data_IF_258916159287
#
_entry.id   IF_258916159287
#
_cell.length_a   1.000
_cell.length_b   1.000
_cell.length_c   1.000
_cell.angle_alpha   90.00
_cell.angle_beta   90.00
_cell.angle_gamma   90.00
#
_symmetry.space_group_name_H-M   'P 1'
#
loop_
_entity.id
_entity.type
_entity.pdbx_description
1 polymer ?
#
# COMPACT_ATOMS: atom_id res chain seq x y z
N UNK A 1 13.33 -7.50 28.44
CA UNK A 1 12.25 -7.85 28.33
C UNK A 1 11.91 -8.73 29.55
N UNK A 2 10.13 -8.41 30.40
CA UNK A 2 10.01 -9.13 31.36
C UNK A 2 9.53 -10.55 30.84
N UNK A 3 9.90 -11.57 31.60
CA UNK A 3 9.32 -12.99 31.23
C UNK A 3 7.91 -12.76 31.78
N UNK A 4 6.88 -13.00 30.68
CA UNK A 4 4.98 -13.31 30.88
C UNK A 4 5.16 -14.34 31.57
N UNK A 5 5.49 -15.59 31.44
CA UNK A 5 4.93 -16.58 32.42
C UNK A 5 5.68 -17.62 31.81
N UNK A 6 5.92 -18.96 32.55
CA UNK A 6 6.40 -20.49 31.94
C UNK A 6 5.40 -21.17 31.25
N UNK A 7 3.84 -21.25 32.12
CA UNK A 7 2.65 -21.75 30.96
C UNK A 7 1.41 -20.94 30.82
N UNK A 8 1.30 -20.13 30.45
CA UNK A 8 0.46 -19.01 29.48
C UNK A 8 0.64 -19.37 28.20
N UNK A 9 -0.32 -19.62 27.52
CA UNK A 9 -0.75 -19.22 26.11
C UNK A 9 -0.76 -18.07 25.68
N UNK A 10 0.22 -17.70 24.84
CA UNK A 10 0.40 -16.32 24.12
C UNK A 10 -0.36 -15.61 22.51
N UNK A 11 -1.86 -15.25 23.16
CA UNK A 11 -1.99 -14.71 21.80
C UNK A 11 -1.56 -13.32 21.14
N UNK A 12 -1.35 -13.15 20.29
CA UNK A 12 -0.70 -12.17 19.49
C UNK A 12 -1.78 -11.55 18.54
N UNK A 13 -1.89 -9.98 18.64
CA UNK A 13 -2.44 -9.38 17.22
C UNK A 13 -2.21 -8.32 16.96
N UNK A 14 -2.20 -7.86 15.64
CA UNK A 14 -1.71 -6.92 14.99
C UNK A 14 -2.36 -6.00 13.91
N UNK A 15 -2.14 -4.81 13.92
CA UNK A 15 -3.77 -4.57 12.46
C UNK A 15 -2.89 -4.35 11.01
N UNK A 16 -3.53 -5.09 9.82
CA UNK A 16 -2.82 -5.53 8.58
C UNK A 16 -2.79 -3.66 8.18
N UNK A 17 -1.74 -3.69 8.06
CA UNK A 17 -0.81 -2.68 7.87
C UNK A 17 0.58 -2.63 6.35
N UNK A 18 1.16 -1.77 5.92
CA UNK A 18 1.60 -1.68 4.73
C UNK A 18 3.09 -2.52 5.34
N UNK A 19 3.49 -3.04 6.44
CA UNK A 19 4.50 -3.86 6.77
C UNK A 19 4.20 -5.10 6.60
N UNK A 20 3.31 -5.39 5.47
CA UNK A 20 3.31 -7.12 5.14
C UNK A 20 3.23 -7.81 6.50
N UNK A 21 3.39 -9.14 5.82
CA UNK A 21 2.63 -10.40 7.17
C UNK A 21 4.17 -11.07 7.80
N UNK A 22 5.12 -10.77 7.85
CA UNK A 22 6.76 -10.52 7.89
C UNK A 22 6.63 -11.10 9.36
N UNK A 23 5.89 -10.29 9.89
CA UNK A 23 5.85 -10.37 11.84
C UNK A 23 4.71 -11.57 12.32
N UNK A 24 3.64 -11.80 11.39
CA UNK A 24 2.65 -12.74 11.46
C UNK A 24 3.56 -14.48 11.16
N UNK A 25 4.44 -14.41 10.44
CA UNK A 25 5.19 -15.76 10.15
C UNK A 25 6.47 -15.92 10.88
N UNK A 26 6.93 -14.68 11.40
CA UNK A 26 8.12 -14.89 12.52
C UNK A 26 7.72 -15.47 14.11
N UNK A 27 6.15 -15.19 14.07
CA UNK A 27 5.42 -15.52 15.40
C UNK A 27 4.97 -16.75 15.54
N UNK A 28 4.62 -16.77 13.99
CA UNK A 28 3.88 -18.52 13.64
C UNK A 28 4.72 -19.52 13.76
N UNK A 29 6.30 -19.42 13.25
CA UNK A 29 7.12 -19.90 13.47
C UNK A 29 7.94 -20.34 14.72
N UNK A 30 7.86 -19.06 15.32
CA UNK A 30 7.94 -19.45 17.10
C UNK A 30 7.15 -20.10 18.09
N UNK A 31 5.96 -20.87 16.82
CA UNK A 31 4.81 -21.21 17.91
C UNK A 31 3.57 -20.61 18.40
N UNK A 32 4.18 -19.41 18.45
CA UNK A 32 3.00 -18.32 18.87
C UNK A 32 1.54 -17.87 17.93
N UNK A 33 0.96 -17.94 18.74
CA UNK A 33 -0.78 -18.12 17.93
C UNK A 33 -0.54 -16.17 17.92
N UNK A 34 -1.06 -15.82 16.33
CA UNK A 34 -0.86 -14.49 15.97
C UNK A 34 -2.37 -14.65 14.92
N UNK A 35 -3.12 -13.34 15.32
CA UNK A 35 -4.08 -12.85 14.47
C UNK A 35 -4.04 -11.41 13.56
N UNK A 36 -4.07 -11.45 12.57
CA UNK A 36 -3.84 -9.74 11.51
C UNK A 36 -5.51 -9.74 11.56
N UNK A 37 -5.35 -8.55 12.22
CA UNK A 37 -6.71 -7.54 12.51
C UNK A 37 -7.38 -6.40 11.28
N UNK A 38 -8.54 -6.79 10.95
CA UNK A 38 -9.07 -5.69 9.90
C UNK A 38 -9.46 -4.34 10.67
N UNK A 39 -8.58 -3.45 9.77
CA UNK A 39 -8.36 -2.09 10.64
C UNK A 39 -9.62 -1.35 10.63
N UNK A 40 -9.91 -1.55 9.46
CA UNK A 40 -12.02 -0.69 9.22
C UNK A 40 -12.93 -1.19 10.15
N UNK A 41 -13.10 -2.68 10.72
CA UNK A 41 -13.77 -3.57 11.69
C UNK A 41 -13.46 -3.04 13.07
N UNK A 42 -12.60 -2.66 12.98
CA UNK A 42 -12.07 -2.18 15.12
C UNK A 42 -13.55 -1.57 15.55
N UNK A 43 -14.10 -1.75 16.56
CA UNK A 43 -15.16 -1.10 16.94
C UNK A 43 -14.17 0.49 17.98
N UNK A 44 -14.58 1.29 17.38
CA UNK A 44 -14.21 2.33 17.78
C UNK A 44 -15.68 3.40 18.52
N UNK A 45 -14.86 4.15 19.48
CA UNK A 45 -16.16 4.69 20.33
C UNK A 45 -15.66 6.56 19.69
N UNK A 46 -17.15 6.80 19.37
CA UNK A 46 -17.28 8.07 18.76
C UNK A 46 -16.87 9.37 19.95
N UNK A 47 -16.00 10.02 19.37
CA UNK A 47 -15.53 11.22 20.23
C UNK A 47 -14.06 10.88 20.78
N UNK A 48 -13.19 9.64 20.68
CA UNK A 48 -12.32 9.24 21.11
C UNK A 48 -11.27 9.77 20.03
N UNK A 49 -10.97 10.91 20.07
CA UNK A 49 -9.82 11.74 19.21
C UNK A 49 -8.56 11.58 19.70
N UNK A 50 -8.01 10.80 20.37
CA UNK A 50 -6.44 11.28 21.51
C UNK A 50 -5.70 9.89 21.39
N UNK A 51 -5.37 9.56 19.91
CA UNK A 51 -4.57 8.53 18.97
C UNK A 51 -3.38 8.78 20.21
N UNK A 52 -2.72 7.55 20.40
CA UNK A 52 -1.64 6.85 20.93
C UNK A 52 -1.36 5.48 20.69
N UNK A 53 -0.11 5.08 20.36
CA UNK A 53 0.33 4.15 20.03
C UNK A 53 0.22 2.64 21.66
N UNK A 54 0.25 3.35 22.70
CA UNK A 54 -0.01 2.28 23.94
C UNK A 54 -1.81 2.26 24.18
N UNK A 55 -2.15 3.24 23.77
CA UNK A 55 -3.61 3.35 23.89
C UNK A 55 -4.20 2.05 22.83
N UNK A 56 -3.59 2.59 21.64
CA UNK A 56 -4.51 0.97 20.52
C UNK A 56 -4.12 0.35 20.81
N UNK A 57 -2.98 -0.36 21.27
CA UNK A 57 -2.36 -1.79 21.69
C UNK A 57 -3.13 -2.64 22.63
N UNK A 58 -3.44 -1.40 23.77
CA UNK A 58 -4.24 -1.87 24.52
C UNK A 58 -5.90 -2.05 24.28
N UNK A 59 -6.00 -1.20 23.58
CA UNK A 59 -7.33 -2.15 23.12
C UNK A 59 -7.60 -2.53 21.92
N UNK A 60 -6.47 -3.05 21.68
CA UNK A 60 -6.74 -4.28 20.50
C UNK A 60 -6.34 -5.69 21.46
N UNK A 61 -6.00 -5.42 23.05
CA UNK A 61 -5.67 -6.61 23.64
C UNK A 61 -6.74 -6.60 24.36
N UNK A 62 -7.72 -5.76 24.47
CA UNK A 62 -9.01 -5.56 25.33
C UNK A 62 -10.10 -6.48 24.09
N UNK A 63 -9.95 -6.38 22.75
CA UNK A 63 -10.77 -6.41 21.94
C UNK A 63 -10.58 -8.14 21.51
N UNK A 64 -9.14 -8.53 21.66
CA UNK A 64 -8.53 -9.87 21.41
C UNK A 64 -9.07 -10.68 22.22
N UNK A 65 -8.96 -10.24 23.79
CA UNK A 65 -9.52 -11.00 24.96
C UNK A 65 -11.19 -11.08 24.94
N UNK A 66 -12.15 -10.48 24.23
CA UNK A 66 -13.32 -10.47 24.12
C UNK A 66 -13.64 -11.27 22.98
N UNK A 67 -12.73 -11.51 21.85
CA UNK A 67 -12.74 -12.52 21.03
C UNK A 67 -13.95 -11.61 19.52
N UNK A 68 -13.72 -10.05 20.28
CA UNK A 68 -14.90 -9.46 19.20
C UNK A 68 -13.86 -8.50 17.91
N UNK A 69 -12.90 -9.02 17.63
CA UNK A 69 -11.93 -8.64 16.79
C UNK A 69 -12.36 -9.21 15.30
N UNK A 70 -11.96 -9.36 14.44
CA UNK A 70 -12.48 -9.31 13.10
C UNK A 70 -11.24 -9.68 12.53
N UNK A 71 -10.63 -11.09 11.99
CA UNK A 71 -9.36 -11.31 11.52
C UNK A 71 -9.55 -11.48 9.89
N UNK A 72 -8.21 -10.69 9.95
CA UNK A 72 -8.10 -11.20 8.03
C UNK A 72 -7.28 -12.35 7.20
N UNK A 73 -7.52 -13.22 6.18
CA UNK A 73 -6.96 -14.35 6.07
C UNK A 73 -5.53 -13.52 5.52
N UNK A 74 -4.22 -14.28 5.79
CA UNK A 74 -3.02 -13.93 5.78
C UNK A 74 -2.70 -14.96 4.66
N UNK A 75 -2.00 -14.45 3.13
CA UNK A 75 -1.75 -15.03 2.12
C UNK A 75 -0.75 -15.60 2.07
N UNK A 76 -0.49 -16.87 1.64
CA UNK A 76 0.84 -17.26 1.66
C UNK A 76 1.97 -16.57 0.70
N UNK A 77 3.39 -17.27 0.60
CA UNK A 77 4.61 -16.50 0.27
C UNK A 77 4.17 -16.02 -1.28
N UNK A 78 3.56 -17.35 -1.87
CA UNK A 78 3.08 -17.24 -3.69
C UNK A 78 2.20 -16.45 -3.89
N UNK A 79 1.09 -15.88 -2.94
CA UNK A 79 -0.20 -15.22 -3.18
C UNK A 79 0.51 -13.97 -3.13
N UNK A 80 1.45 -13.63 -1.90
CA UNK A 80 2.00 -12.54 -1.90
C UNK A 80 2.99 -11.95 -3.05
N UNK A 81 3.64 -13.01 -3.71
CA UNK A 81 4.40 -12.54 -4.94
C UNK A 81 3.64 -12.48 -6.20
N UNK A 82 2.71 -13.23 -6.30
CA UNK A 82 1.61 -12.90 -7.28
C UNK A 82 0.82 -11.50 -7.08
N UNK A 83 0.80 -10.72 -5.84
CA UNK A 83 -0.19 -10.06 -5.97
C UNK A 83 0.66 -8.23 -5.95
N UNK A 84 2.71 -8.56 -5.80
CA UNK A 84 3.27 -7.74 -5.84
C UNK A 84 3.70 -7.08 -7.48
N UNK A 85 3.20 -8.40 -7.95
CA UNK A 85 3.62 -8.47 -9.59
C UNK A 85 1.92 -7.59 -9.86
N UNK A 86 0.63 -7.69 -9.78
CA UNK A 86 0.06 -6.60 -9.99
C UNK A 86 0.19 -5.74 -9.45
N UNK A 87 0.69 -5.18 -8.17
CA UNK A 87 0.44 -3.88 -8.26
C UNK A 87 1.83 -3.41 -8.35
N UNK A 88 2.67 -3.96 -9.01
CA UNK A 88 3.99 -3.00 -9.53
C UNK A 88 3.02 -2.97 -10.70
N UNK A 89 2.60 -3.73 -11.63
CA UNK A 89 1.91 -3.01 -12.97
C UNK A 89 1.31 -1.92 -12.66
N UNK A 90 0.03 -1.64 -11.76
CA UNK A 90 -0.75 -0.87 -11.34
C UNK A 90 0.20 0.39 -11.27
N UNK A 91 1.36 0.14 -10.46
CA UNK A 91 1.68 1.43 -10.49
C UNK A 91 2.75 1.90 -11.35
N UNK A 92 3.25 1.23 -12.02
CA UNK A 92 3.73 1.48 -13.80
C UNK A 92 3.06 2.46 -14.37
N UNK A 93 1.37 1.76 -14.62
CA UNK A 93 0.04 1.92 -15.02
C UNK A 93 -0.28 3.63 -14.62
N UNK A 94 0.09 3.71 -13.10
CA UNK A 94 -0.44 5.40 -13.13
C UNK A 94 1.22 6.55 -13.36
N UNK A 95 2.56 5.90 -12.98
CA UNK A 95 3.47 6.89 -13.82
C UNK A 95 3.30 7.05 -14.83
N UNK A 96 3.12 5.92 -15.47
CA UNK A 96 3.16 6.33 -17.24
C UNK A 96 1.89 7.47 -17.15
N UNK A 97 0.74 7.53 -16.35
CA UNK A 97 -0.16 8.19 -16.77
C UNK A 97 0.49 9.81 -16.47
N UNK A 98 1.07 9.45 -14.99
CA UNK A 98 1.70 10.72 -14.70
C UNK A 98 2.76 11.35 -15.84
N UNK A 99 3.77 10.53 -16.50
CA UNK A 99 4.47 11.39 -16.69
C UNK A 99 3.86 11.72 -18.38
N UNK A 100 3.21 11.02 -18.86
CA UNK A 100 1.87 11.63 -20.00
C UNK A 100 1.15 13.20 -19.81
N UNK A 101 1.00 13.09 -18.57
CA UNK A 101 0.25 14.39 -18.27
C UNK A 101 0.91 15.49 -17.77
N UNK A 102 2.68 15.36 -17.35
CA UNK A 102 3.18 16.53 -17.39
C UNK A 102 3.88 16.57 -18.94
N UNK A 103 4.48 15.54 -20.00
CA UNK A 103 4.55 16.22 -20.89
C UNK A 103 3.73 16.75 -21.27
N UNK A 104 2.66 16.50 -21.71
CA UNK A 104 1.52 17.41 -22.49
C UNK A 104 1.27 18.64 -21.84
N UNK A 105 1.24 19.00 -20.91
CA UNK A 105 1.30 20.47 -20.21
C UNK A 105 2.77 20.75 -20.57
N UNK A 106 3.45 20.57 -20.54
CA UNK A 106 5.04 21.00 -20.59
C UNK A 106 4.91 21.19 -22.40
N UNK A 107 4.42 20.62 -23.19
CA UNK A 107 3.91 20.96 -24.53
C UNK A 107 3.13 22.28 -24.97
N UNK A 108 1.91 21.96 -24.05
CA UNK A 108 0.79 23.03 -23.87
C UNK A 108 1.28 24.35 -23.64
N UNK A 109 2.37 24.48 -22.41
CA UNK A 109 3.31 25.64 -21.79
C UNK A 109 3.96 26.09 -22.99
N UNK A 110 4.11 25.26 -24.10
CA UNK A 110 5.67 25.70 -25.31
C UNK A 110 4.67 26.18 -26.00
N UNK A 111 3.22 26.48 -26.59
CA UNK A 111 2.68 26.08 -27.84
C UNK A 111 2.81 25.12 -28.56
N UNK A 112 2.67 23.98 -28.08
CA UNK A 112 3.63 22.75 -29.14
C UNK A 112 1.74 22.01 -29.00
N UNK A 113 1.58 21.73 -30.54
CA UNK A 113 0.51 20.64 -30.29
C UNK A 113 0.89 19.98 -31.45
N UNK A 114 0.75 18.30 -31.43
CA UNK A 114 0.90 17.45 -32.70
C UNK A 114 0.17 17.52 -33.76
N UNK A 115 0.41 17.58 -35.28
CA UNK A 115 -0.11 17.72 -36.71
C UNK A 115 -1.48 17.06 -36.18
N UNK A 116 -2.44 17.87 -37.32
CA UNK A 116 -3.52 17.21 -37.17
C UNK A 116 -3.88 15.89 -37.65
N UNK A 117 -4.73 15.30 -37.16
CA UNK A 117 -5.13 14.31 -37.23
C UNK A 117 -4.27 12.78 -36.17
N UNK A 118 -3.15 13.48 -35.56
CA UNK A 118 -2.06 12.83 -34.65
C UNK A 118 -2.85 12.73 -33.35
N UNK A 119 -3.22 11.82 -33.00
CA UNK A 119 -3.63 10.57 -31.68
C UNK A 119 -2.89 10.82 -30.90
N UNK A 120 -3.37 11.38 -29.38
CA UNK A 120 -1.98 11.27 -28.16
C UNK A 120 -1.64 10.41 -28.00
N UNK A 121 -0.44 9.69 -27.91
CA UNK A 121 0.38 8.61 -27.18
C UNK A 121 0.40 7.31 -28.40
N UNK A 122 -0.18 7.92 -29.52
CA UNK A 122 -0.02 6.43 -30.82
C UNK A 122 1.39 6.67 -31.44
N UNK A 123 1.96 5.69 -32.19
CA UNK A 123 3.08 5.20 -32.42
C UNK A 123 3.73 7.00 -33.12
N UNK A 124 2.94 7.49 -34.16
CA UNK A 124 2.82 8.66 -35.09
C UNK A 124 3.10 9.80 -34.17
N UNK A 125 2.46 9.85 -32.89
CA UNK A 125 2.81 11.24 -31.82
C UNK A 125 4.39 11.13 -31.41
N UNK A 126 4.25 9.53 -30.20
CA UNK A 126 6.04 9.41 -30.94
C UNK A 126 7.26 9.63 -31.21
N UNK A 127 6.91 9.24 -32.71
CA UNK A 127 7.49 10.06 -33.43
C UNK A 127 7.64 11.00 -33.76
N UNK A 128 6.42 12.65 -33.56
CA UNK A 128 6.63 13.63 -33.88
C UNK A 128 7.33 14.13 -32.07
N UNK A 129 6.85 13.78 -31.22
CA UNK A 129 7.96 14.30 -29.85
C UNK A 129 9.22 13.92 -30.03
N UNK A 130 10.23 12.98 -30.58
CA UNK A 130 11.42 12.55 -31.41
C UNK A 130 11.67 13.51 -32.02
N UNK A 131 11.09 14.54 -33.24
CA UNK A 131 11.40 15.29 -33.95
C UNK A 131 11.43 16.85 -32.93
N UNK A 132 11.30 16.89 -31.62
CA UNK A 132 10.96 18.46 -31.20
C UNK A 132 12.50 18.55 -30.90
N UNK A 133 12.82 19.89 -31.02
CA UNK A 133 14.50 20.32 -30.74
C UNK A 133 14.35 21.99 -30.11
N UNK A 134 14.87 22.11 -28.79
CA UNK A 134 14.16 23.37 -28.01
C UNK A 134 15.77 23.89 -28.42
N UNK A 135 15.95 25.60 -28.76
CA UNK A 135 16.61 26.29 -29.13
C UNK A 135 17.47 26.78 -27.28
N UNK A 136 16.37 27.08 -26.66
CA UNK A 136 17.55 26.89 -25.41
C UNK A 136 18.11 25.68 -24.33
N UNK A 137 18.94 25.88 -24.28
CA UNK A 137 18.88 24.45 -23.11
C UNK A 137 18.58 25.02 -21.51
N UNK A 138 17.98 24.10 -21.04
CA UNK A 138 17.26 24.77 -19.62
C UNK A 138 19.01 24.91 -18.76
#
# INVERSE_FOLDING_TARGET
MKKIGNNADLEVCYEAGPTGYGIYRQLKEMGISCMVIAPSLIPKRQGDRVKTDRRDALRLAQLLRSGELTTVWVPGEDDEALRDLVRARQDAKKDLLRARHRLSKFLLRNGLCAPSGVRNWCTKHQHWLNTLKWEHRA
#
